data_IF_357729169895
#
_entry.id   IF_357729169895
#
_cell.length_a   1.000
_cell.length_b   1.000
_cell.length_c   1.000
_cell.angle_alpha   90.00
_cell.angle_beta   90.00
_cell.angle_gamma   90.00
#
_symmetry.space_group_name_H-M   'P 1'
#
loop_
_entity.id
_entity.type
_entity.pdbx_description
1 polymer ?
#
# COMPACT_ATOMS: atom_id res chain seq x y z
N UNK A 1 7.97 19.17 -40.35
CA UNK A 1 9.24 19.32 -39.40
C UNK A 1 8.69 18.58 -38.32
N UNK A 2 9.63 17.50 -38.45
CA UNK A 2 8.91 16.46 -36.91
C UNK A 2 9.90 16.69 -35.84
N UNK A 3 9.71 16.75 -34.63
CA UNK A 3 9.74 16.47 -33.31
C UNK A 3 11.11 16.23 -32.86
N UNK A 4 12.46 16.21 -32.93
CA UNK A 4 13.29 15.56 -32.59
C UNK A 4 13.32 14.61 -31.16
N UNK A 5 12.51 15.39 -30.30
CA UNK A 5 12.25 14.39 -28.87
C UNK A 5 11.30 13.72 -28.62
N UNK A 6 10.76 13.14 -29.65
CA UNK A 6 9.40 12.15 -29.79
C UNK A 6 10.18 10.54 -29.59
N UNK A 7 10.65 10.70 -28.35
CA UNK A 7 10.99 8.86 -28.43
C UNK A 7 9.94 7.62 -28.77
N UNK A 8 10.37 6.84 -29.07
CA UNK A 8 8.93 5.62 -29.94
C UNK A 8 8.64 4.76 -28.36
N UNK A 9 9.03 5.19 -27.73
CA UNK A 9 8.27 4.11 -26.02
C UNK A 9 7.49 5.11 -25.21
N UNK A 10 6.56 5.51 -26.18
CA UNK A 10 4.99 5.59 -25.11
C UNK A 10 4.94 4.12 -25.77
N UNK A 11 5.44 3.23 -24.73
CA UNK A 11 4.92 1.86 -24.97
C UNK A 11 4.21 2.02 -23.37
N UNK A 12 2.53 1.93 -24.08
CA UNK A 12 1.41 1.98 -22.37
C UNK A 12 2.65 1.49 -21.16
N UNK A 13 2.70 2.31 -20.35
CA UNK A 13 3.63 1.29 -19.01
C UNK A 13 2.51 0.92 -18.61
N UNK A 14 1.69 0.03 -19.38
CA UNK A 14 0.77 -1.09 -18.28
C UNK A 14 1.60 -1.85 -17.28
N UNK A 15 1.07 -1.43 -16.50
CA UNK A 15 1.80 -1.47 -14.54
C UNK A 15 1.39 -2.88 -14.94
N UNK A 16 2.94 -3.14 -14.90
CA UNK A 16 3.29 -4.61 -15.18
C UNK A 16 2.49 -5.71 -14.36
N UNK A 17 1.08 -6.59 -14.40
CA UNK A 17 0.28 -6.84 -13.37
C UNK A 17 1.29 -7.79 -12.35
N UNK A 18 1.21 -7.80 -10.92
CA UNK A 18 2.44 -7.93 -10.27
C UNK A 18 1.78 -9.72 -10.53
N UNK A 19 3.14 -10.35 -10.69
CA UNK A 19 3.00 -11.66 -10.40
C UNK A 19 2.14 -12.56 -9.60
N UNK A 20 1.62 -13.21 -10.50
CA UNK A 20 0.12 -14.16 -10.20
C UNK A 20 0.54 -15.06 -8.78
N UNK A 21 1.91 -15.32 -8.58
CA UNK A 21 2.32 -16.06 -7.37
C UNK A 21 2.59 -14.72 -6.13
N UNK A 22 2.58 -13.49 -6.70
CA UNK A 22 2.90 -12.87 -5.38
C UNK A 22 1.43 -12.34 -5.10
N UNK A 23 0.31 -12.37 -5.98
CA UNK A 23 -0.95 -12.22 -5.72
C UNK A 23 -1.69 -13.46 -4.96
N UNK A 24 -1.19 -14.53 -5.36
CA UNK A 24 -1.23 -16.34 -4.65
C UNK A 24 -1.03 -15.88 -3.14
N UNK A 25 0.61 -15.12 -2.70
CA UNK A 25 0.79 -15.37 -1.77
C UNK A 25 0.23 -14.57 -0.40
N UNK A 26 -0.11 -13.20 -1.06
CA UNK A 26 -0.76 -12.33 -0.12
C UNK A 26 -2.29 -12.79 -0.26
N UNK A 27 -3.31 -13.55 -1.41
CA UNK A 27 -4.42 -14.14 -0.62
C UNK A 27 -4.29 -15.13 -0.19
N UNK A 28 -3.33 -16.07 0.37
CA UNK A 28 -3.29 -16.88 1.24
C UNK A 28 -2.86 -16.99 2.39
N UNK A 29 -2.11 -15.72 2.57
CA UNK A 29 -1.14 -15.01 3.91
C UNK A 29 -2.12 -14.94 5.17
N UNK A 30 -3.27 -14.53 4.81
CA UNK A 30 -3.73 -14.58 5.97
C UNK A 30 -4.58 -15.31 6.35
N UNK A 31 -5.18 -17.03 5.78
CA UNK A 31 -5.57 -17.81 6.39
C UNK A 31 -4.36 -18.90 6.66
N UNK A 32 -3.20 -18.62 6.02
CA UNK A 32 -1.83 -19.62 6.52
C UNK A 32 -1.59 -18.64 7.76
N UNK A 33 -1.71 -17.52 7.83
CA UNK A 33 -1.52 -17.14 9.62
C UNK A 33 -2.54 -17.28 10.38
N UNK A 34 -3.76 -17.83 10.01
CA UNK A 34 -4.62 -18.09 11.32
C UNK A 34 -4.68 -19.51 11.79
N UNK A 35 -4.23 -20.55 10.65
CA UNK A 35 -3.92 -21.60 10.76
C UNK A 35 -3.14 -21.93 11.39
N UNK A 36 -1.57 -21.54 11.09
CA UNK A 36 -1.04 -21.56 11.88
C UNK A 36 -1.06 -21.59 13.63
N UNK A 37 -1.63 -20.04 13.77
CA UNK A 37 -2.01 -19.64 15.23
C UNK A 37 -2.95 -21.07 15.59
N UNK A 38 -4.18 -21.01 15.14
CA UNK A 38 -4.63 -22.26 15.77
C UNK A 38 -3.91 -23.10 15.80
N UNK A 39 -3.18 -23.80 15.36
CA UNK A 39 -2.20 -25.08 15.04
C UNK A 39 -1.37 -25.32 16.54
N UNK A 40 -1.04 -23.97 16.73
CA UNK A 40 -0.04 -23.44 18.14
C UNK A 40 -1.06 -23.59 18.85
N UNK A 41 -1.73 -22.50 18.80
CA UNK A 41 -2.87 -22.49 20.50
C UNK A 41 -3.09 -24.12 20.70
N UNK A 42 -3.81 -24.31 19.55
CA UNK A 42 -4.38 -25.87 20.32
C UNK A 42 -3.49 -27.24 20.57
N UNK A 43 -2.46 -26.75 19.89
CA UNK A 43 -1.21 -28.02 20.89
C UNK A 43 -0.29 -27.30 21.79
N UNK A 44 -1.08 -26.08 22.05
CA UNK A 44 -0.55 -25.58 23.69
C UNK A 44 -1.15 -26.31 25.01
N UNK A 45 -2.81 -26.10 24.25
CA UNK A 45 -3.88 -27.15 25.14
C UNK A 45 -3.75 -28.26 24.94
N UNK A 46 -3.08 -28.90 24.18
CA UNK A 46 -2.46 -30.79 24.41
C UNK A 46 -4.29 -31.20 23.64
N UNK A 47 -5.00 -30.04 22.77
CA UNK A 47 -5.95 -30.49 21.58
C UNK A 47 -5.67 -31.69 20.28
N UNK A 48 -4.56 -31.22 20.43
CA UNK A 48 -3.75 -31.86 18.55
C UNK A 48 -2.52 -32.50 19.33
N UNK A 49 -1.97 -32.92 18.37
CA UNK A 49 -0.16 -33.46 18.93
C UNK A 49 0.44 -32.39 18.69
N UNK A 50 1.58 -32.30 19.54
CA UNK A 50 2.85 -31.24 19.30
C UNK A 50 3.47 -31.18 17.80
N UNK A 51 3.42 -32.52 17.27
CA UNK A 51 3.82 -32.15 15.90
C UNK A 51 3.44 -31.15 14.86
N UNK A 52 1.97 -30.67 14.99
CA UNK A 52 1.13 -30.30 14.73
C UNK A 52 1.62 -28.74 15.16
N UNK A 53 1.59 -28.24 16.18
CA UNK A 53 2.13 -27.14 17.15
C UNK A 53 3.41 -26.53 15.99
N UNK A 54 4.65 -27.65 16.11
CA UNK A 54 5.81 -27.58 14.87
C UNK A 54 5.10 -26.98 13.42
N UNK A 55 4.16 -27.65 13.05
CA UNK A 55 3.35 -27.02 11.78
C UNK A 55 3.20 -25.50 11.64
N UNK A 56 2.29 -25.30 13.01
CA UNK A 56 1.92 -23.97 13.05
C UNK A 56 3.63 -23.20 13.41
N UNK A 57 4.09 -23.35 13.59
CA UNK A 57 5.12 -22.33 13.99
C UNK A 57 5.81 -22.29 12.58
N UNK A 58 5.80 -23.13 11.74
CA UNK A 58 6.74 -23.25 10.58
C UNK A 58 5.56 -22.68 9.47
N UNK A 59 4.32 -22.54 9.51
CA UNK A 59 3.67 -21.35 8.73
C UNK A 59 3.53 -19.79 9.06
N UNK A 60 3.89 -19.56 10.40
CA UNK A 60 3.82 -18.59 10.81
C UNK A 60 4.96 -17.99 10.23
N UNK A 61 6.14 -18.50 10.81
CA UNK A 61 7.49 -18.08 10.02
C UNK A 61 7.44 -17.68 8.04
N UNK A 62 6.76 -18.76 7.73
CA UNK A 62 7.09 -18.50 6.12
C UNK A 62 5.76 -17.37 5.90
N UNK A 63 4.89 -17.31 6.48
CA UNK A 63 3.99 -16.21 6.48
C UNK A 63 4.82 -14.71 6.56
N UNK A 64 5.13 -14.52 8.08
CA UNK A 64 6.26 -13.71 8.68
C UNK A 64 7.05 -12.90 7.57
N UNK A 65 8.34 -14.17 7.13
CA UNK A 65 9.80 -13.96 6.16
C UNK A 65 9.09 -13.57 4.55
N UNK A 66 8.23 -14.21 4.91
CA UNK A 66 7.24 -14.17 2.98
C UNK A 66 7.42 -13.36 2.68
N UNK A 67 6.23 -11.92 3.52
CA UNK A 67 6.06 -10.91 3.83
C UNK A 67 7.20 -10.24 3.13
N UNK A 68 8.56 -10.67 3.99
CA UNK A 68 9.63 -9.63 3.09
C UNK A 68 10.11 -10.08 2.22
N UNK A 69 10.32 -11.07 1.73
CA UNK A 69 11.15 -11.79 0.75
C UNK A 69 10.44 -11.89 -0.50
N UNK A 70 9.10 -12.10 -0.88
CA UNK A 70 7.93 -12.20 -1.68
C UNK A 70 7.63 -10.52 -2.61
N UNK A 71 7.77 -9.82 -1.83
CA UNK A 71 7.85 -8.50 -2.34
C UNK A 71 8.81 -8.10 -3.52
N UNK A 72 10.23 -8.58 -2.52
CA UNK A 72 12.08 -8.54 -3.10
C UNK A 72 11.89 -9.17 -4.50
N UNK A 73 11.23 -9.97 -4.09
CA UNK A 73 11.37 -11.00 -5.42
C UNK A 73 10.54 -10.70 -6.48
N UNK A 74 9.54 -9.89 -6.10
CA UNK A 74 8.29 -9.30 -7.44
C UNK A 74 9.00 -7.98 -7.82
N UNK A 75 10.58 -7.25 -7.66
CA UNK A 75 10.99 -6.16 -7.77
C UNK A 75 9.89 -5.19 -7.36
N UNK A 76 9.09 -4.70 -6.31
CA UNK A 76 8.82 -4.25 -5.17
C UNK A 76 9.59 -3.95 -4.26
N UNK A 77 9.59 -2.72 -4.28
CA UNK A 77 10.70 -2.03 -3.17
C UNK A 77 9.65 -1.47 -2.08
N UNK A 78 8.95 -1.69 -1.27
CA UNK A 78 8.09 -1.64 -0.13
C UNK A 78 8.60 -0.56 0.75
N UNK A 79 9.89 -0.23 0.68
CA UNK A 79 10.59 -0.02 2.14
C UNK A 79 11.22 1.35 1.17
N UNK A 80 10.58 1.78 0.32
CA UNK A 80 11.04 2.93 0.29
C UNK A 80 10.18 4.03 0.11
N UNK A 81 10.11 5.35 0.39
CA UNK A 81 9.18 6.52 0.52
C UNK A 81 9.99 7.42 -0.32
N UNK A 82 9.10 7.56 -1.80
CA UNK A 82 8.99 9.24 -2.26
C UNK A 82 8.47 10.31 -2.09
N UNK A 83 8.64 11.44 -1.50
CA UNK A 83 8.02 12.45 -1.31
C UNK A 83 7.82 13.43 -2.76
N UNK A 84 6.42 13.60 -2.85
CA UNK A 84 6.15 14.50 -4.20
C UNK A 84 5.76 15.54 -3.60
N UNK A 85 6.47 17.03 -3.84
CA UNK A 85 6.23 18.27 -3.44
C UNK A 85 4.95 19.07 -4.69
N UNK A 86 4.42 19.81 -3.88
CA UNK A 86 3.55 20.96 -5.31
C UNK A 86 4.40 21.48 -6.17
N UNK A 87 5.27 21.96 -5.43
CA UNK A 87 6.46 22.40 -6.24
C UNK A 87 6.89 21.59 -8.23
N UNK A 88 6.93 20.23 -7.24
CA UNK A 88 6.92 18.88 -8.22
C UNK A 88 6.06 18.56 -9.56
N UNK A 89 4.95 18.93 -9.02
CA UNK A 89 3.41 18.84 -9.63
C UNK A 89 3.36 19.74 -10.29
N UNK A 90 4.21 20.93 -9.94
CA UNK A 90 3.81 21.90 -10.81
C UNK A 90 5.09 22.21 -12.28
N UNK A 91 6.29 21.62 -12.25
CA UNK A 91 7.03 21.59 -12.98
C UNK A 91 7.03 20.37 -13.36
N UNK A 92 6.75 19.44 -13.30
CA UNK A 92 6.77 18.38 -14.64
C UNK A 92 8.40 17.90 -14.09
N UNK A 93 8.98 18.33 -13.88
CA UNK A 93 10.64 17.96 -14.06
C UNK A 93 11.47 16.53 -13.78
N UNK A 94 12.36 16.75 -14.18
CA UNK A 94 13.11 15.18 -14.08
C UNK A 94 12.73 14.28 -12.18
N UNK A 95 12.50 15.36 -11.38
CA UNK A 95 12.32 14.71 -10.18
C UNK A 95 10.73 14.35 -9.95
N UNK A 96 9.99 14.39 -10.46
CA UNK A 96 8.64 14.57 -10.64
C UNK A 96 8.39 12.98 -11.11
N UNK A 97 9.09 12.91 -12.79
CA UNK A 97 9.16 11.53 -13.14
C UNK A 97 9.78 10.42 -12.45
N UNK A 98 10.82 11.07 -12.12
CA UNK A 98 11.87 9.81 -11.09
C UNK A 98 10.89 9.15 -10.07
N UNK A 99 10.05 10.15 -8.98
CA UNK A 99 9.47 10.02 -7.98
C UNK A 99 8.22 8.98 -8.89
N UNK A 100 7.65 9.31 -9.25
CA UNK A 100 6.56 9.05 -10.05
C UNK A 100 6.83 7.34 -10.45
N UNK A 101 7.94 7.10 -11.40
CA UNK A 101 7.99 5.62 -11.58
C UNK A 101 8.54 5.02 -10.04
N UNK A 102 9.24 5.27 -9.22
CA UNK A 102 9.54 4.81 -8.12
C UNK A 102 8.04 4.07 -7.48
N UNK A 103 7.03 5.23 -7.68
CA UNK A 103 5.76 5.10 -6.74
C UNK A 103 5.12 3.52 -7.70
N UNK A 104 5.08 3.82 -9.24
CA UNK A 104 4.40 2.90 -9.87
C UNK A 104 5.13 1.42 -9.68
N UNK A 105 6.64 1.24 -9.61
CA UNK A 105 7.17 0.35 -9.03
C UNK A 105 7.24 -0.37 -7.56
N UNK A 106 6.36 0.31 -6.32
CA UNK A 106 5.76 0.02 -5.42
C UNK A 106 6.58 0.57 -4.02
N UNK A 107 6.98 1.70 -4.31
CA UNK A 107 7.52 2.84 -3.22
C UNK A 107 6.19 3.30 -2.63
N UNK A 108 6.18 3.65 -1.61
CA UNK A 108 5.03 5.12 -0.98
C UNK A 108 5.39 6.01 -1.18
N UNK A 109 4.29 6.84 -2.12
CA UNK A 109 4.00 8.47 -2.62
C UNK A 109 3.73 9.12 -1.19
N UNK A 110 3.87 10.06 -0.91
CA UNK A 110 3.78 11.11 -0.05
C UNK A 110 3.17 12.26 -0.46
N UNK A 111 2.15 12.94 -0.57
CA UNK A 111 2.08 14.35 -0.97
C UNK A 111 0.99 15.16 0.82
N UNK A 112 1.39 16.33 0.80
CA UNK A 112 0.89 17.04 2.06
C UNK A 112 0.33 16.41 3.11
N UNK A 113 1.26 15.16 3.27
CA UNK A 113 0.98 14.45 4.74
C UNK A 113 0.19 13.00 4.69
N UNK A 114 -0.54 12.88 3.50
CA UNK A 114 -0.85 11.62 2.91
C UNK A 114 0.07 10.49 2.62
N UNK A 115 0.30 9.78 2.62
CA UNK A 115 1.00 8.67 1.94
C UNK A 115 0.19 7.36 1.22
N UNK A 116 0.59 7.34 0.15
CA UNK A 116 -0.07 6.39 -0.71
C UNK A 116 0.58 5.45 -0.87
N UNK A 117 0.22 4.16 -1.31
CA UNK A 117 0.91 3.14 -1.49
C UNK A 117 -0.14 1.90 -2.21
N UNK A 118 0.12 1.76 -3.02
CA UNK A 118 -0.21 0.42 -4.33
C UNK A 118 -0.13 -0.95 -3.06
N UNK A 119 -1.07 -1.63 -3.21
CA UNK A 119 -1.39 -2.99 -2.38
C UNK A 119 -1.67 -4.10 -3.28
N UNK A 120 -0.89 -5.23 -3.36
CA UNK A 120 -1.35 -6.24 -4.01
C UNK A 120 -2.97 -6.74 -4.58
N UNK A 121 -3.84 -6.57 -3.64
CA UNK A 121 -5.57 -6.95 -3.71
C UNK A 121 -6.36 -6.07 -4.64
N UNK A 122 -5.66 -5.39 -5.53
CA UNK A 122 -6.17 -4.51 -6.37
C UNK A 122 -6.89 -3.36 -5.20
N UNK A 123 -5.74 -2.67 -4.36
CA UNK A 123 -6.37 -2.24 -3.62
C UNK A 123 -4.92 -0.60 -3.39
N UNK A 124 -5.09 0.50 -3.55
CA UNK A 124 -4.58 2.22 -2.94
C UNK A 124 -4.93 1.61 -1.56
N UNK A 125 -3.56 1.98 -0.72
CA UNK A 125 -4.25 2.28 0.44
C UNK A 125 -3.52 4.11 0.68
N UNK A 126 -4.10 4.43 1.62
CA UNK A 126 -3.68 5.95 2.07
C UNK A 126 -3.33 5.68 3.65
N UNK A 127 -1.88 5.68 4.16
CA UNK A 127 -2.06 6.32 5.40
C UNK A 127 -1.41 7.69 5.53
N UNK A 128 -2.56 7.80 6.49
CA UNK A 128 -2.35 9.65 7.23
C UNK A 128 -1.16 9.37 9.01
N UNK A 129 -0.62 9.75 8.98
CA UNK A 129 0.15 9.96 10.55
C UNK A 129 -0.23 11.42 11.66
N UNK A 130 -0.89 10.92 12.77
CA UNK A 130 -1.07 11.78 13.84
C UNK A 130 -0.96 11.76 14.60
N UNK A 131 -0.45 12.70 14.92
CA UNK A 131 0.49 12.58 17.01
C UNK A 131 -0.84 12.89 18.42
N UNK A 132 -2.23 12.91 17.49
CA UNK A 132 -2.92 13.08 18.77
C UNK A 132 -3.32 11.37 19.23
N UNK A 133 -2.79 10.94 20.59
CA UNK A 133 -3.32 9.82 20.86
C UNK A 133 -4.67 9.42 21.41
N UNK A 134 -5.67 10.77 21.12
CA UNK A 134 -7.26 10.43 21.10
C UNK A 134 -7.78 11.21 20.09
N UNK A 135 -8.29 10.27 19.16
CA UNK A 135 -8.84 10.88 18.01
C UNK A 135 -10.20 10.95 17.87
N UNK A 136 -10.67 12.30 17.70
CA UNK A 136 -12.41 12.37 18.38
C UNK A 136 -12.80 11.90 16.72
N UNK A 137 -14.05 11.89 16.40
CA UNK A 137 -14.88 11.42 15.37
C UNK A 137 -14.96 12.74 14.40
N UNK A 138 -14.74 13.61 15.10
CA UNK A 138 -14.84 15.14 14.13
C UNK A 138 -13.25 15.10 13.46
N UNK A 139 -12.27 14.93 13.83
CA UNK A 139 -11.24 15.43 13.51
C UNK A 139 -10.51 13.63 13.16
N UNK A 140 -11.26 12.76 13.23
CA UNK A 140 -11.12 11.39 11.71
C UNK A 140 -11.76 11.71 10.33
N UNK A 141 -12.48 12.61 10.92
CA UNK A 141 -13.74 13.03 9.57
C UNK A 141 -12.61 14.01 8.97
N UNK A 142 -12.51 14.85 9.29
CA UNK A 142 -11.29 15.73 9.18
C UNK A 142 -9.94 15.40 8.22
N UNK A 143 -9.51 14.39 8.80
CA UNK A 143 -8.09 13.76 8.50
C UNK A 143 -8.95 12.53 7.30
N UNK A 144 -9.89 12.16 6.91
CA UNK A 144 -10.38 11.50 5.89
C UNK A 144 -10.56 12.23 4.85
N UNK A 145 -11.35 13.52 5.13
CA UNK A 145 -11.59 14.55 3.81
C UNK A 145 -10.56 14.94 3.53
N UNK A 146 -9.15 15.24 4.08
CA UNK A 146 -7.80 15.61 3.56
C UNK A 146 -7.32 14.84 2.77
N UNK A 147 -7.16 13.45 3.31
CA UNK A 147 -6.82 12.40 1.93
C UNK A 147 -7.38 12.09 1.30
N UNK A 148 -8.77 12.13 0.99
CA UNK A 148 -9.60 12.08 -0.31
C UNK A 148 -9.10 13.24 -1.01
N UNK A 149 -9.20 15.05 -0.71
CA UNK A 149 -9.10 16.25 -1.24
C UNK A 149 -7.15 15.49 -2.00
N UNK A 150 -6.21 15.18 -1.12
CA UNK A 150 -4.88 15.04 -1.79
C UNK A 150 -5.05 13.74 -2.96
N UNK A 151 -6.19 12.52 -2.87
CA UNK A 151 -6.47 11.45 -3.96
C UNK A 151 -7.28 12.16 -5.09
N UNK A 152 -7.80 13.31 -4.59
CA UNK A 152 -8.58 13.85 -6.10
C UNK A 152 -7.38 15.07 -6.88
N UNK A 153 -6.60 15.61 -6.07
CA UNK A 153 -5.64 16.13 -6.31
C UNK A 153 -4.55 15.67 -7.35
N UNK A 154 -4.36 13.71 -6.56
CA UNK A 154 -3.24 13.19 -7.83
C UNK A 154 -3.84 12.78 -8.97
N UNK A 155 -4.99 12.30 -8.75
CA UNK A 155 -5.80 12.03 -10.52
C UNK A 155 -6.21 13.36 -11.18
N UNK A 156 -6.19 14.33 -10.17
CA UNK A 156 -6.00 15.51 -11.44
C UNK A 156 -4.96 15.78 -12.06
N UNK A 157 -4.23 16.19 -11.32
CA UNK A 157 -2.85 16.80 -11.78
C UNK A 157 -1.87 15.33 -12.11
N UNK A 158 -1.91 14.28 -11.82
CA UNK A 158 -1.26 12.99 -12.06
C UNK A 158 -1.64 12.28 -13.07
N UNK A 159 -1.86 11.89 -14.24
CA UNK A 159 -2.40 11.21 -14.85
C UNK A 159 -1.49 9.55 -14.79
N UNK A 160 -0.16 9.38 -14.69
CA UNK A 160 0.34 7.98 -14.32
C UNK A 160 -0.39 7.85 -12.80
N UNK A 161 -0.77 8.49 -12.21
CA UNK A 161 -1.19 8.13 -10.85
C UNK A 161 -2.80 7.68 -10.85
N UNK A 162 -3.23 8.39 -11.72
CA UNK A 162 -4.85 7.93 -12.35
C UNK A 162 -5.04 6.58 -12.96
N UNK A 163 -3.81 6.46 -13.95
CA UNK A 163 -3.67 5.20 -14.76
C UNK A 163 -3.34 4.32 -13.77
N UNK A 164 -2.72 4.57 -12.54
CA UNK A 164 -2.34 3.54 -11.70
C UNK A 164 -3.65 3.05 -10.92
N UNK A 165 -4.06 3.73 -10.84
CA UNK A 165 -5.48 3.33 -9.36
C UNK A 165 -6.75 3.69 -10.41
N UNK A 166 -6.77 3.57 -11.55
CA UNK A 166 -7.74 2.78 -12.02
C UNK A 166 -8.61 1.62 -11.27
N UNK A 167 -9.59 1.30 -11.32
CA UNK A 167 -10.02 0.04 -11.36
C UNK A 167 -9.57 -0.32 -9.67
N UNK A 168 -9.21 0.01 -8.87
CA UNK A 168 -8.43 -0.33 -7.70
C UNK A 168 -9.51 0.17 -6.33
N UNK A 169 -9.21 -0.39 -5.35
CA UNK A 169 -10.15 -0.22 -4.17
C UNK A 169 -9.64 0.92 -3.75
N UNK A 170 -10.13 2.20 -3.00
CA UNK A 170 -9.20 3.24 -1.94
C UNK A 170 -9.78 2.79 -0.55
N UNK A 171 -8.37 2.72 -0.04
CA UNK A 171 -8.68 2.72 1.25
C UNK A 171 -7.57 3.52 2.37
N UNK A 172 -8.41 4.17 3.05
CA UNK A 172 -7.94 5.04 3.97
C UNK A 172 -7.45 4.64 5.49
N UNK A 173 -6.36 4.92 5.84
CA UNK A 173 -5.68 4.08 6.81
C UNK A 173 -5.34 5.04 7.89
N UNK A 174 -5.78 5.57 9.56
CA UNK A 174 -5.05 6.51 10.21
C UNK A 174 -4.49 5.66 10.95
N UNK A 175 -3.20 6.41 11.12
CA UNK A 175 -1.96 5.90 11.99
C UNK A 175 -1.60 6.79 12.98
N UNK A 176 -2.36 6.56 14.35
CA UNK A 176 -1.79 6.97 15.61
C UNK A 176 -0.47 6.92 15.91
N UNK A 177 0.36 8.07 16.48
CA UNK A 177 1.59 7.36 17.17
C UNK A 177 1.55 7.05 18.65
N UNK A 178 1.58 6.30 19.33
CA UNK A 178 1.29 6.27 20.78
C UNK A 178 2.72 6.91 21.40
N UNK A 179 2.69 7.52 22.59
CA UNK A 179 3.63 7.78 23.10
C UNK A 179 5.38 6.92 23.22
N UNK A 180 4.96 5.53 23.35
CA UNK A 180 6.06 4.76 22.93
C UNK A 180 6.60 4.39 21.46
N UNK A 181 6.19 5.11 20.92
CA UNK A 181 6.61 5.27 19.34
C UNK A 181 6.40 3.91 18.71
N UNK A 182 5.41 3.00 19.03
CA UNK A 182 4.36 2.40 18.69
C UNK A 182 3.46 3.33 17.99
N UNK A 183 3.02 2.51 16.18
CA UNK A 183 2.46 2.94 15.16
C UNK A 183 1.11 2.18 15.51
N UNK A 184 -0.48 2.97 15.90
CA UNK A 184 -1.41 1.86 16.40
C UNK A 184 -2.60 2.60 15.17
N UNK A 185 -3.10 1.24 14.17
CA UNK A 185 -4.06 2.17 13.12
C UNK A 185 -5.31 1.89 13.97
N UNK A 186 -5.81 3.23 13.96
CA UNK A 186 -7.22 4.06 14.87
C UNK A 186 -7.71 3.45 13.95
N UNK A 187 -8.19 3.67 12.49
CA UNK A 187 -9.52 4.03 12.21
C UNK A 187 -8.88 3.69 10.32
N UNK A 188 -10.04 2.24 10.02
CA UNK A 188 -9.89 2.13 8.32
C UNK A 188 -11.47 2.80 7.70
N UNK A 189 -11.31 3.37 7.05
CA UNK A 189 -11.92 4.10 6.32
C UNK A 189 -12.44 3.61 4.60
N UNK A 190 -13.12 3.32 3.94
CA UNK A 190 -13.39 3.10 2.46
C UNK A 190 -13.46 4.65 2.01
N UNK A 191 -12.32 4.84 0.81
CA UNK A 191 -12.75 6.17 0.61
C UNK A 191 -12.93 6.27 -0.77
N UNK A 192 -13.46 7.09 -1.56
CA UNK A 192 -14.09 7.35 -3.05
C UNK A 192 -13.27 7.17 -3.99
N UNK A 193 -12.75 6.23 -4.43
CA UNK A 193 -12.69 5.79 -6.13
C UNK A 193 -13.56 5.85 -7.11
N UNK A 194 -13.24 6.96 -7.97
CA UNK A 194 -14.46 7.28 -8.84
C UNK A 194 -14.30 6.28 -10.31
N UNK A 195 -13.13 5.42 -10.35
CA UNK A 195 -12.91 4.59 -11.52
C UNK A 195 -12.42 3.42 -10.86
N UNK A 196 -13.15 3.00 -9.11
CA UNK A 196 -12.95 1.31 -9.05
C UNK A 196 -14.14 0.54 -9.70
N UNK A 197 -15.46 1.13 -10.27
CA UNK A 197 -16.41 0.83 -10.93
C UNK A 197 -16.32 0.44 -12.52
N UNK A 198 -15.37 1.25 -12.82
CA UNK A 198 -15.11 1.40 -14.32
C UNK A 198 -14.61 -0.04 -15.46
#
# INVERSE_FOLDING_TARGET
>A
MNNPYQSPLESRQETSPSPWWYLLFYRLYGPVWYLGLTLLIFSWFEMVAHAAGGVGIAMLVFAYGGNYLVPRLAGKRPEEFVVLDSRMLKTRGEDYRQTMLHFLDGATLMLDGAAFRMQPVNEIACGLYTYNAELTDSEADEITQHAQSVFDLLMRECPEFESAVCGKQFRISILLRSMNDTAIICRLSDGKNPLAGS
#
